data_IF_793400992035
#
_entry.id   IF_793400992035
#
_cell.length_a   1.000
_cell.length_b   1.000
_cell.length_c   1.000
_cell.angle_alpha   90.00
_cell.angle_beta   90.00
_cell.angle_gamma   90.00
#
_symmetry.space_group_name_H-M   'P 1'
#
loop_
_entity.id
_entity.type
_entity.pdbx_description
1 polymer ?
#
# COMPACT_ATOMS: atom_id res chain seq x y z
N UNK A 1 -32.84 18.65 -17.38
CA UNK A 1 -32.12 17.69 -16.86
C UNK A 1 -31.11 18.41 -16.70
N UNK A 2 -30.65 18.59 -15.34
CA UNK A 2 -29.34 18.72 -14.90
C UNK A 2 -28.50 17.57 -14.42
N UNK A 3 -27.69 16.98 -15.39
CA UNK A 3 -26.67 15.91 -15.05
C UNK A 3 -25.42 16.74 -14.15
N UNK A 4 -25.68 16.48 -13.14
CA UNK A 4 -24.79 16.92 -11.85
C UNK A 4 -23.21 16.36 -12.58
N UNK A 5 -22.34 16.91 -12.89
CA UNK A 5 -20.85 16.20 -13.24
C UNK A 5 -20.29 16.30 -11.63
N UNK A 6 -20.85 15.50 -11.23
CA UNK A 6 -19.74 14.92 -9.79
C UNK A 6 -18.55 15.35 -10.31
N UNK A 7 -17.38 15.96 -9.69
CA UNK A 7 -16.04 16.30 -10.40
C UNK A 7 -15.11 14.76 -9.78
N UNK A 8 -14.84 14.07 -10.09
CA UNK A 8 -14.22 12.56 -9.10
C UNK A 8 -13.06 13.20 -9.58
N UNK A 9 -12.74 14.08 -7.85
CA UNK A 9 -11.12 14.16 -7.91
C UNK A 9 -10.87 12.58 -7.80
N UNK A 10 -10.02 11.82 -8.65
CA UNK A 10 -9.09 11.06 -8.31
C UNK A 10 -7.98 11.21 -7.21
N UNK A 11 -8.21 10.28 -6.08
CA UNK A 11 -7.11 10.58 -5.12
C UNK A 11 -5.46 10.49 -5.66
N UNK A 12 -4.98 11.37 -5.80
CA UNK A 12 -3.95 11.60 -6.10
C UNK A 12 -2.65 11.72 -4.74
N UNK A 13 -1.62 10.66 -4.92
CA UNK A 13 -1.03 11.06 -3.99
C UNK A 13 0.15 12.26 -3.66
N UNK A 14 -0.07 13.02 -2.02
CA UNK A 14 0.77 13.88 -2.38
C UNK A 14 2.03 14.42 -2.88
N UNK A 15 2.41 15.50 -3.44
CA UNK A 15 3.53 15.92 -3.51
C UNK A 15 5.06 15.10 -2.41
N UNK A 16 4.48 15.63 -1.38
CA UNK A 16 5.56 14.98 -0.16
C UNK A 16 5.90 13.62 -0.46
N UNK A 17 4.84 12.68 -0.05
CA UNK A 17 4.92 11.49 -0.50
C UNK A 17 5.47 10.94 -1.17
N UNK A 18 5.51 11.67 -3.09
CA UNK A 18 6.12 11.06 -4.22
C UNK A 18 7.51 11.20 -3.98
N UNK A 19 8.11 12.74 -3.09
CA UNK A 19 9.50 12.89 -3.07
C UNK A 19 9.90 11.95 -2.01
N UNK A 20 9.22 11.87 -1.23
CA UNK A 20 10.09 11.04 0.12
C UNK A 20 10.35 9.12 -0.95
N UNK A 21 9.56 9.05 -1.16
CA UNK A 21 9.29 7.96 -2.11
C UNK A 21 10.79 8.04 -3.37
N UNK A 22 10.16 8.85 -4.43
CA UNK A 22 11.57 9.25 -4.99
C UNK A 22 13.46 8.66 -4.27
N UNK A 23 13.05 9.86 -3.22
CA UNK A 23 14.69 9.29 -2.45
C UNK A 23 14.55 7.59 -2.03
N UNK A 24 13.61 6.98 -1.89
CA UNK A 24 13.99 5.55 -1.56
C UNK A 24 14.21 4.91 -3.01
N UNK A 25 13.62 4.89 -3.67
CA UNK A 25 13.51 4.56 -5.02
C UNK A 25 14.91 4.30 -5.46
N UNK A 26 15.84 5.93 -5.46
CA UNK A 26 17.19 6.44 -5.92
C UNK A 26 18.38 5.41 -4.75
N UNK A 27 17.85 5.19 -3.33
CA UNK A 27 18.60 4.71 -2.32
C UNK A 27 18.45 3.10 -2.30
N UNK A 28 17.70 2.95 -2.67
CA UNK A 28 17.52 0.90 -2.89
C UNK A 28 17.32 0.76 -4.66
N UNK A 29 17.12 1.13 -5.19
CA UNK A 29 17.41 0.63 -6.59
C UNK A 29 15.80 -0.22 -7.27
N UNK A 30 14.78 0.27 -6.51
CA UNK A 30 13.60 -0.11 -6.37
C UNK A 30 12.59 0.58 -7.37
N UNK A 31 11.86 -0.08 -8.25
CA UNK A 31 10.55 0.64 -8.64
C UNK A 31 9.09 0.97 -7.75
N UNK A 32 8.95 2.17 -7.97
CA UNK A 32 7.69 3.00 -7.14
C UNK A 32 6.41 1.94 -7.63
N UNK A 33 5.37 1.54 -7.05
CA UNK A 33 4.34 0.98 -7.56
C UNK A 33 3.15 1.84 -6.75
N UNK A 34 2.08 2.28 -7.49
CA UNK A 34 0.63 2.72 -6.87
C UNK A 34 -0.88 2.10 -7.31
N UNK A 35 -0.34 0.78 -7.85
CA UNK A 35 -1.51 0.01 -8.23
C UNK A 35 -2.21 0.15 -6.69
N UNK A 36 -1.31 -0.12 -5.65
CA UNK A 36 -2.73 -0.18 -4.65
C UNK A 36 -2.98 1.13 -3.84
N UNK A 37 -2.74 1.89 -4.33
CA UNK A 37 -2.60 3.61 -4.11
C UNK A 37 -4.65 3.46 -3.78
N UNK A 38 -5.22 3.43 -5.10
CA UNK A 38 -6.68 3.44 -5.80
C UNK A 38 -7.47 2.56 -4.98
N UNK A 39 -6.82 1.32 -4.54
CA UNK A 39 -7.47 0.18 -3.78
C UNK A 39 -7.77 0.29 -2.44
N UNK A 40 -6.68 0.91 -1.91
CA UNK A 40 -6.54 1.42 -0.52
C UNK A 40 -7.15 2.91 0.41
N UNK A 41 -7.23 3.49 -1.01
CA UNK A 41 -8.44 4.74 -1.11
C UNK A 41 -9.86 4.29 -0.80
N UNK A 42 -9.81 3.18 -2.03
CA UNK A 42 -11.50 2.69 -1.85
C UNK A 42 -11.66 1.80 -1.04
N UNK A 43 -11.27 1.34 -0.17
CA UNK A 43 -11.18 -0.04 1.01
C UNK A 43 -11.15 -1.04 0.76
N UNK A 44 -10.55 -1.38 -0.91
CA UNK A 44 -10.75 -2.48 -1.45
C UNK A 44 -9.27 -3.40 -0.68
N UNK A 45 -8.49 -3.03 -0.64
CA UNK A 45 -6.72 -2.80 -0.60
C UNK A 45 -6.58 -2.69 1.38
N UNK A 46 -6.14 -3.63 1.79
CA UNK A 46 -6.05 -3.51 3.53
C UNK A 46 -4.19 -4.53 3.75
N UNK A 47 -3.88 -3.25 4.96
CA UNK A 47 -2.81 -4.44 5.83
C UNK A 47 -3.08 -4.97 6.54
N UNK A 48 -2.58 -6.41 5.54
CA UNK A 48 -2.77 -7.63 6.44
C UNK A 48 -1.21 -7.81 7.81
N UNK A 49 -1.39 -7.95 8.91
CA UNK A 49 -0.75 -8.39 9.48
C UNK A 49 -0.88 -9.70 10.47
N UNK A 50 0.52 -10.58 9.87
CA UNK A 50 0.59 -11.84 10.63
C UNK A 50 0.24 -12.06 12.06
N UNK A 51 -0.40 -13.37 12.63
CA UNK A 51 -0.82 -13.27 13.74
C UNK A 51 0.55 -14.17 14.67
N UNK A 52 1.43 -15.10 14.17
CA UNK A 52 2.74 -15.40 14.22
C UNK A 52 3.88 -14.84 14.65
N UNK A 53 4.30 -14.70 13.23
CA UNK A 53 5.46 -13.80 12.68
C UNK A 53 5.30 -12.47 12.92
N UNK A 54 3.94 -11.95 12.92
CA UNK A 54 3.97 -10.49 13.18
C UNK A 54 4.31 -9.65 12.00
N UNK A 55 4.70 -10.50 10.41
CA UNK A 55 4.95 -9.90 9.58
C UNK A 55 3.66 -9.35 8.98
N UNK A 56 3.94 -8.12 8.00
CA UNK A 56 3.10 -7.20 7.58
C UNK A 56 2.86 -7.05 5.94
N UNK A 57 2.00 -7.28 5.04
CA UNK A 57 1.49 -7.59 3.81
C UNK A 57 0.15 -7.02 3.74
N UNK A 58 0.80 -5.96 2.18
CA UNK A 58 -0.47 -5.85 1.39
C UNK A 58 -1.54 -6.59 0.87
N UNK A 59 -2.92 -6.75 1.48
CA UNK A 59 -3.71 -8.07 1.09
C UNK A 59 -4.99 -6.74 -0.41
N UNK A 60 -4.96 -6.89 -1.38
CA UNK A 60 -6.00 -6.92 -1.92
C UNK A 60 -7.03 -7.55 -2.26
N UNK A 61 -6.94 -9.14 -2.43
CA UNK A 61 -7.58 -9.81 -2.32
C UNK A 61 -7.03 -11.14 -1.55
N UNK A 62 -7.76 -12.30 -1.86
CA UNK A 62 -7.14 -13.46 -1.57
C UNK A 62 -6.14 -14.55 -2.30
N UNK A 63 -5.75 -13.89 -3.51
CA UNK A 63 -4.96 -14.26 -4.15
C UNK A 63 -4.60 -12.97 -5.14
N UNK A 64 -4.46 -11.96 -4.69
CA UNK A 64 -3.39 -10.27 -4.92
C UNK A 64 -3.22 -9.85 -3.62
N UNK A 65 -1.71 -10.18 -2.87
CA UNK A 65 -1.17 -10.12 -1.73
C UNK A 65 0.26 -9.69 -2.45
N UNK A 66 1.05 -8.31 -1.73
CA UNK A 66 2.64 -7.95 -1.67
C UNK A 66 2.93 -9.37 -1.13
N UNK A 67 4.40 -9.30 -1.57
CA UNK A 67 5.24 -9.89 -0.59
C UNK A 67 5.46 -9.26 0.74
N UNK A 68 6.44 -9.59 1.93
CA UNK A 68 6.50 -9.38 3.19
C UNK A 68 6.68 -7.77 3.46
N UNK A 69 6.57 -6.52 3.70
CA UNK A 69 6.60 -5.74 4.16
C UNK A 69 7.89 -5.55 4.64
N UNK A 70 9.03 -5.31 4.56
CA UNK A 70 10.23 -4.83 5.17
C UNK A 70 10.45 -3.37 6.02
N UNK A 71 9.86 -2.73 5.65
CA UNK A 71 9.80 -1.21 6.09
C UNK A 71 8.63 -0.22 5.83
N UNK A 72 7.86 0.33 6.58
CA UNK A 72 6.77 1.09 6.18
C UNK A 72 6.73 2.35 6.60
N UNK A 73 6.80 3.68 6.08
CA UNK A 73 7.68 4.83 6.51
C UNK A 73 5.77 5.46 6.16
N UNK A 74 5.49 6.34 7.18
CA UNK A 74 4.44 7.75 7.82
C UNK A 74 5.01 8.85 7.16
N UNK A 75 4.46 8.94 5.97
CA UNK A 75 4.43 11.01 5.08
C UNK A 75 2.76 11.39 5.22
N UNK A 76 3.15 12.10 6.39
CA UNK A 76 1.71 13.11 6.72
C UNK A 76 0.88 12.15 6.97
N UNK A 77 -0.53 11.71 6.09
CA UNK A 77 -1.44 11.08 6.53
C UNK A 77 -1.26 9.91 5.32
N UNK A 78 -0.54 9.53 4.63
CA UNK A 78 0.20 8.53 3.43
C UNK A 78 1.39 8.00 4.18
N UNK A 79 1.01 6.39 3.29
CA UNK A 79 2.15 5.37 3.89
C UNK A 79 2.93 4.95 2.45
N UNK A 80 4.11 4.81 2.65
CA UNK A 80 5.18 4.50 1.58
C UNK A 80 5.38 2.78 2.08
N UNK A 81 5.19 1.81 1.67
CA UNK A 81 5.59 0.87 1.95
C UNK A 81 6.66 0.10 1.12
N UNK A 82 7.95 -0.43 1.99
CA UNK A 82 8.75 -1.14 1.42
C UNK A 82 9.08 -2.21 1.06
N UNK A 83 8.25 -3.13 -0.37
CA UNK A 83 8.95 -4.68 -0.08
C UNK A 83 10.36 -4.91 -0.35
N UNK A 84 10.33 -5.99 -0.60
CA UNK A 84 11.82 -6.72 -0.91
C UNK A 84 12.85 -5.92 -2.45
N UNK A 85 11.52 -5.61 -3.72
CA UNK A 85 11.33 -5.48 -4.92
C UNK A 85 11.32 -3.93 -5.44
N UNK A 86 10.53 -3.93 -4.56
CA UNK A 86 9.38 -2.90 -4.81
C UNK A 86 9.00 -2.04 -3.61
N UNK A 87 8.35 -0.56 -4.00
CA UNK A 87 8.28 0.34 -3.03
C UNK A 87 6.58 0.72 -3.48
N UNK A 88 5.82 0.16 -2.54
CA UNK A 88 3.88 0.91 -2.51
C UNK A 88 4.03 1.82 -2.20
N UNK A 89 2.99 2.99 -3.01
CA UNK A 89 2.33 3.73 -1.97
C UNK A 89 1.15 3.51 -2.13
N UNK A 90 0.71 4.17 -0.45
CA UNK A 90 -0.62 3.64 -0.16
C UNK A 90 -1.29 5.11 0.68
N UNK A 91 -2.94 4.86 0.31
CA UNK A 91 -3.04 6.24 0.82
C UNK A 91 -3.57 5.94 2.65
N UNK A 92 -3.71 7.32 3.23
CA UNK A 92 -4.29 6.97 4.71
C UNK A 92 -5.82 6.43 4.98
N UNK A 93 -6.05 6.29 3.90
CA UNK A 93 -7.32 5.38 4.33
C UNK A 93 -7.22 4.11 4.64
N UNK A 94 -6.00 3.19 4.63
CA UNK A 94 -5.83 2.27 4.67
C UNK A 94 -6.09 1.29 6.01
N UNK A 95 -7.07 0.00 6.14
CA UNK A 95 -7.75 -0.53 6.85
C UNK A 95 -6.40 -1.45 7.40
N UNK A 96 -5.93 -1.54 8.68
CA UNK A 96 -5.11 -2.78 9.17
C UNK A 96 -6.33 -3.87 9.19
N UNK A 97 -5.48 -5.42 9.08
CA UNK A 97 -6.42 -6.49 9.54
C UNK A 97 -5.66 -7.44 10.10
N UNK A 98 -5.87 -8.11 11.07
CA UNK A 98 -5.13 -9.17 11.14
C UNK A 98 -5.41 -10.46 10.35
N UNK A 99 -4.75 -10.97 9.68
CA UNK A 99 -4.59 -12.31 9.23
C UNK A 99 -4.08 -13.66 9.53
N UNK A 100 -4.79 -14.61 9.16
CA UNK A 100 -3.84 -15.70 9.76
C UNK A 100 -3.81 -16.57 8.06
N UNK A 101 -2.31 -15.68 7.59
CA UNK A 101 -1.94 -16.44 5.71
C UNK A 101 -1.46 -17.98 6.11
N UNK A 102 -1.89 -18.89 5.79
CA UNK A 102 -1.75 -20.05 5.53
C UNK A 102 -0.31 -20.59 4.99
N UNK A 103 -0.06 -19.73 3.84
CA UNK A 103 0.42 -19.78 2.69
C UNK A 103 2.18 -19.19 3.05
N UNK A 104 2.63 -19.18 4.29
CA UNK A 104 3.71 -18.58 5.04
C UNK A 104 4.29 -19.80 5.93
N UNK A 105 3.31 -20.69 5.44
CA UNK A 105 3.57 -22.34 6.99
C UNK A 105 4.57 -23.26 5.89
N UNK A 106 4.79 -22.98 4.85
CA UNK A 106 5.01 -24.33 3.79
C UNK A 106 6.27 -23.73 2.86
N UNK A 107 7.38 -22.75 3.69
CA UNK A 107 8.61 -22.22 2.44
C UNK A 107 9.52 -23.15 3.94
#
# INVERSE_FOLDING_TARGET
MASSSTSATNPSPTVQLLVQAAKLAVEHDMPIQLDYYLDTYSGKAFMGEDQETKEKMLVKSSEEFTSLIKKVYKVGDEYIILTENSIYLVSGKIQKRRIQAPALRDA
#
